data_IF_774866323059
#
_entry.id   IF_774866323059
#
_cell.length_a   1.000
_cell.length_b   1.000
_cell.length_c   1.000
_cell.angle_alpha   90.00
_cell.angle_beta   90.00
_cell.angle_gamma   90.00
#
_symmetry.space_group_name_H-M   'P 1'
#
loop_
_entity.id
_entity.type
_entity.pdbx_description
1 polymer ?
#
# COMPACT_ATOMS: atom_id res chain seq x y z
N UNK A 1 13.58 13.40 -9.39
CA UNK A 1 13.83 12.73 -7.76
C UNK A 1 12.89 11.88 -7.55
N UNK A 2 12.80 10.97 -7.52
CA UNK A 2 10.75 9.98 -6.57
C UNK A 2 11.45 9.34 -5.46
N UNK A 3 12.62 9.37 -4.79
CA UNK A 3 13.44 8.89 -3.65
C UNK A 3 14.17 8.85 -2.99
N UNK A 4 14.60 9.34 -1.70
CA UNK A 4 15.83 9.81 -1.18
C UNK A 4 16.94 9.71 -1.70
N UNK A 5 17.41 8.54 -2.15
CA UNK A 5 18.74 8.14 -2.79
C UNK A 5 19.10 8.89 -4.32
N UNK A 6 17.67 9.40 -4.66
CA UNK A 6 17.79 10.09 -6.36
C UNK A 6 18.10 11.65 -6.12
N UNK A 7 17.73 12.19 -4.69
CA UNK A 7 17.67 13.29 -4.68
C UNK A 7 19.30 13.91 -4.60
N UNK A 8 19.43 15.14 -5.30
CA UNK A 8 20.95 16.04 -4.56
C UNK A 8 20.88 17.28 -4.27
N UNK A 9 21.38 17.63 -3.43
CA UNK A 9 22.15 16.81 -2.59
C UNK A 9 21.48 15.41 -1.35
N UNK A 10 20.22 16.09 -0.99
CA UNK A 10 19.02 15.61 -0.06
C UNK A 10 17.52 15.81 -0.58
N UNK A 11 16.65 15.08 0.14
CA UNK A 11 15.51 15.52 0.02
C UNK A 11 14.94 17.09 0.23
N UNK A 12 15.59 17.53 1.96
CA UNK A 12 15.37 18.84 1.48
C UNK A 12 16.31 20.28 0.97
N UNK A 13 17.46 19.58 0.31
CA UNK A 13 18.00 20.29 -0.26
C UNK A 13 18.31 20.76 -1.55
N UNK A 14 17.04 19.49 -1.98
CA UNK A 14 16.86 19.52 -3.25
C UNK A 14 16.31 21.02 -4.61
N UNK A 15 17.01 21.25 -4.91
CA UNK A 15 16.56 22.10 -5.87
C UNK A 15 15.60 21.92 -6.54
N UNK A 16 15.33 20.69 -7.12
CA UNK A 16 14.09 20.53 -8.19
C UNK A 16 13.05 20.42 -6.73
N UNK A 17 13.02 19.38 -5.90
CA UNK A 17 11.74 19.41 -4.78
C UNK A 17 11.16 20.62 -4.72
N UNK A 18 12.27 21.48 -3.88
CA UNK A 18 11.89 22.79 -4.14
C UNK A 18 11.26 23.24 -4.56
N UNK A 19 11.72 23.56 -6.06
CA UNK A 19 11.17 24.10 -6.95
C UNK A 19 9.60 23.57 -7.01
N UNK A 20 9.03 22.13 -7.23
CA UNK A 20 7.97 21.35 -7.10
C UNK A 20 7.29 21.73 -6.28
N UNK A 21 7.42 21.95 -4.62
CA UNK A 21 6.98 22.46 -3.81
C UNK A 21 6.07 24.02 -3.41
N UNK A 22 7.15 24.76 -4.66
CA UNK A 22 6.88 25.96 -4.90
C UNK A 22 5.88 26.28 -5.98
N UNK A 23 5.96 25.37 -6.99
CA UNK A 23 5.55 25.83 -8.48
C UNK A 23 4.29 25.03 -8.84
N UNK A 24 4.03 24.05 -8.50
CA UNK A 24 3.25 23.36 -8.59
C UNK A 24 1.90 23.44 -8.00
N UNK A 25 0.95 23.28 -8.80
CA UNK A 25 0.08 23.60 -8.21
C UNK A 25 -0.99 22.83 -7.05
N UNK A 26 -1.04 23.32 -5.59
CA UNK A 26 -1.66 22.76 -4.62
C UNK A 26 -2.64 21.16 -4.26
N UNK A 27 -3.71 21.50 -5.40
CA UNK A 27 -4.40 20.03 -5.59
C UNK A 27 -3.70 18.85 -6.58
N UNK A 28 -2.41 19.15 -7.41
CA UNK A 28 -1.73 17.86 -8.08
C UNK A 28 -0.42 16.87 -6.85
N UNK A 29 -1.24 15.76 -6.80
CA UNK A 29 -0.19 14.99 -5.99
C UNK A 29 0.80 14.38 -6.40
N UNK A 30 2.13 14.25 -5.82
CA UNK A 30 3.00 14.35 -5.51
C UNK A 30 3.94 12.72 -5.62
N UNK A 31 4.50 11.53 -6.65
CA UNK A 31 4.67 9.97 -5.81
C UNK A 31 5.67 10.34 -5.47
N UNK A 32 5.88 9.55 -3.82
CA UNK A 32 7.20 9.00 -3.46
C UNK A 32 6.98 7.80 -3.18
N UNK A 33 8.52 6.94 -3.35
CA UNK A 33 8.58 6.00 -3.54
C UNK A 33 9.61 5.20 -2.07
N UNK A 34 10.05 6.74 -0.79
CA UNK A 34 10.68 6.37 0.08
C UNK A 34 12.40 6.81 -0.04
N UNK A 35 12.87 6.13 1.04
CA UNK A 35 14.23 6.07 0.87
C UNK A 35 15.34 5.31 -0.29
N UNK A 36 14.18 4.42 -1.20
CA UNK A 36 14.87 3.62 -2.37
C UNK A 36 14.00 3.76 -3.41
N UNK A 37 14.45 3.25 -4.41
CA UNK A 37 12.84 2.93 -5.26
C UNK A 37 12.25 1.65 -4.77
N UNK A 38 12.89 0.99 -4.16
CA UNK A 38 12.20 0.08 -3.46
C UNK A 38 12.80 -0.17 -2.15
N UNK A 39 11.54 0.28 -1.31
CA UNK A 39 11.87 0.59 0.14
C UNK A 39 11.76 -0.53 1.03
N UNK A 40 12.46 -1.02 1.79
CA UNK A 40 12.58 -1.86 2.66
C UNK A 40 11.69 -1.28 4.37
N UNK A 41 11.97 -0.21 4.19
CA UNK A 41 10.75 0.37 5.30
C UNK A 41 11.35 1.91 5.13
N UNK A 42 9.31 2.61 5.57
CA UNK A 42 9.17 3.97 5.34
C UNK A 42 9.00 4.28 7.38
N UNK A 43 9.36 5.09 7.61
CA UNK A 43 9.18 5.82 8.49
C UNK A 43 8.58 7.12 8.33
N UNK A 44 7.77 7.55 9.66
CA UNK A 44 7.33 8.45 9.94
C UNK A 44 8.43 10.30 10.35
N UNK A 45 8.99 9.78 10.70
CA UNK A 45 10.39 10.94 10.14
C UNK A 45 11.17 11.01 8.38
N UNK A 46 10.71 10.04 7.90
CA UNK A 46 11.51 10.25 6.39
C UNK A 46 10.15 10.81 5.49
N UNK A 47 9.23 10.76 6.09
CA UNK A 47 7.90 11.04 5.38
C UNK A 47 7.71 13.08 5.56
N UNK A 48 8.33 13.15 7.11
CA UNK A 48 8.08 14.27 7.46
C UNK A 48 9.08 15.46 6.33
N UNK A 49 10.04 15.07 6.31
CA UNK A 49 11.17 15.39 5.55
C UNK A 49 10.77 15.93 4.02
N UNK A 50 10.20 14.88 3.35
CA UNK A 50 9.41 14.75 2.33
C UNK A 50 8.26 15.82 2.25
N UNK A 51 7.51 15.63 2.99
CA UNK A 51 6.41 16.59 3.28
C UNK A 51 6.60 18.19 3.22
N UNK A 52 7.96 18.31 4.24
CA UNK A 52 8.36 19.68 4.02
C UNK A 52 8.59 20.52 2.87
N UNK A 53 10.00 19.94 2.22
CA UNK A 53 10.22 20.52 1.21
C UNK A 53 9.13 20.36 -0.24
N UNK A 54 8.20 19.53 -0.23
CA UNK A 54 7.24 19.42 -1.20
C UNK A 54 5.80 20.10 -0.65
N UNK A 55 5.85 20.54 -0.14
CA UNK A 55 4.75 21.62 0.69
C UNK A 55 3.56 20.86 0.83
N UNK A 56 3.18 19.54 0.51
CA UNK A 56 2.28 18.77 0.74
C UNK A 56 1.97 17.38 1.26
N UNK A 57 1.45 16.54 1.35
CA UNK A 57 0.94 14.98 2.07
C UNK A 57 1.72 14.44 0.65
N UNK A 58 2.60 13.39 0.25
CA UNK A 58 2.80 12.41 -0.65
C UNK A 58 1.89 11.35 -0.84
N UNK A 59 2.11 11.10 -1.65
CA UNK A 59 1.18 9.89 -2.61
C UNK A 59 2.27 8.66 -2.63
N UNK A 60 2.30 7.40 -2.03
CA UNK A 60 2.81 6.66 -2.20
C UNK A 60 2.92 5.97 -2.90
N UNK A 61 3.97 5.69 -3.68
CA UNK A 61 3.85 4.62 -4.96
C UNK A 61 4.89 3.74 -4.51
N UNK A 62 4.59 2.03 -3.90
CA UNK A 62 5.01 1.33 -2.96
C UNK A 62 5.30 0.09 -4.06
N UNK A 63 6.65 0.18 -3.88
CA UNK A 63 7.20 -1.33 -5.00
C UNK A 63 7.67 -2.15 -4.30
N UNK A 64 7.38 -2.71 -3.09
CA UNK A 64 7.64 -3.24 -1.79
C UNK A 64 7.71 -4.50 -3.02
N UNK A 65 6.85 -4.91 -3.62
CA UNK A 65 6.67 -6.02 -3.83
C UNK A 65 6.80 -6.46 -5.74
N UNK A 66 7.34 -5.06 -6.26
CA UNK A 66 7.60 -5.18 -7.40
C UNK A 66 8.88 -5.92 -8.27
N UNK A 67 8.47 -6.75 -8.96
CA UNK A 67 9.40 -7.95 -9.41
C UNK A 67 10.30 -7.81 -10.95
N UNK A 68 9.29 -6.82 -11.63
CA UNK A 68 9.71 -6.71 -12.74
C UNK A 68 11.54 -6.07 -13.67
N UNK A 69 11.91 -6.03 -12.12
CA UNK A 69 13.59 -5.33 -12.02
C UNK A 69 14.05 -6.84 -12.37
N UNK A 70 13.96 -8.14 -11.75
CA UNK A 70 14.40 -9.76 -12.04
C UNK A 70 13.91 -10.48 -11.83
N UNK A 71 13.73 -11.04 -13.41
CA UNK A 71 12.42 -12.38 -13.52
C UNK A 71 12.44 -13.53 -12.67
N UNK A 72 13.87 -13.77 -11.89
CA UNK A 72 13.41 -14.76 -10.97
C UNK A 72 13.23 -14.50 -9.81
N UNK A 73 12.51 -13.41 -9.45
CA UNK A 73 12.16 -13.39 -8.06
C UNK A 73 10.56 -13.30 -8.29
N UNK A 74 9.84 -13.44 -6.80
CA UNK A 74 8.56 -13.75 -6.81
C UNK A 74 8.19 -12.82 -5.39
N UNK A 75 7.51 -12.00 -4.74
CA UNK A 75 7.46 -11.86 -3.49
C UNK A 75 5.83 -12.06 -3.22
N UNK A 76 6.20 -13.09 -1.98
CA UNK A 76 4.72 -13.59 -1.52
C UNK A 76 4.50 -13.28 -0.14
N UNK A 77 5.71 -12.64 0.62
CA UNK A 77 6.26 -12.00 1.94
C UNK A 77 4.34 -11.55 1.89
N UNK A 78 4.63 -10.90 3.57
CA UNK A 78 3.76 -9.81 4.22
C UNK A 78 4.09 -8.73 4.05
N UNK A 79 2.56 -7.85 3.89
CA UNK A 79 3.54 -6.10 3.59
C UNK A 79 3.59 -5.94 4.85
N UNK A 80 5.18 -5.24 4.98
CA UNK A 80 5.39 -4.92 6.43
C UNK A 80 6.59 -3.57 5.87
N UNK A 81 7.13 -3.02 7.17
CA UNK A 81 8.04 -2.18 7.37
C UNK A 81 7.54 -1.02 6.95
N UNK A 82 6.58 -0.47 6.86
CA UNK A 82 5.67 0.48 7.15
C UNK A 82 5.04 0.82 8.24
N UNK A 83 5.78 2.31 8.91
CA UNK A 83 5.44 1.91 10.48
C UNK A 83 3.76 2.57 10.84
N UNK A 84 3.38 2.21 12.33
CA UNK A 84 1.98 2.32 11.94
C UNK A 84 1.74 3.99 12.03
N UNK A 85 0.64 4.80 11.55
CA UNK A 85 0.34 5.67 11.45
C UNK A 85 0.94 6.43 10.12
N UNK A 86 1.26 6.04 9.67
CA UNK A 86 1.45 6.58 8.49
C UNK A 86 0.49 7.28 7.37
N UNK A 87 -0.61 6.85 7.51
CA UNK A 87 -1.71 7.07 6.69
C UNK A 87 -1.81 8.17 7.10
N UNK A 88 -1.98 8.89 7.67
CA UNK A 88 -2.20 10.40 8.68
C UNK A 88 -1.83 11.39 7.98
N UNK A 89 -0.04 11.09 6.65
CA UNK A 89 0.78 11.86 6.50
C UNK A 89 0.80 11.76 5.15
N UNK A 90 -0.18 10.85 4.67
CA UNK A 90 -0.18 10.41 3.00
C UNK A 90 -1.34 11.25 2.73
N UNK A 91 -1.35 11.57 1.04
CA UNK A 91 -2.07 11.79 0.60
C UNK A 91 -3.03 10.20 0.29
N UNK A 92 -2.71 9.19 0.09
CA UNK A 92 -2.64 7.99 -0.02
C UNK A 92 -0.94 6.95 -0.26
N UNK A 93 -1.80 6.09 -0.94
CA UNK A 93 -0.86 4.72 -0.73
C UNK A 93 -1.22 4.05 -2.05
N UNK A 94 -0.58 3.47 -3.36
CA UNK A 94 -0.31 2.68 -4.53
C UNK A 94 0.48 1.76 -4.16
N UNK A 95 -0.08 0.32 -4.70
CA UNK A 95 1.28 -0.88 -4.49
C UNK A 95 1.17 -1.20 -5.57
N UNK A 96 2.69 -0.93 -6.27
CA UNK A 96 2.92 -1.46 -7.34
C UNK A 96 3.38 -3.15 -7.22
N UNK A 97 3.03 -4.12 -7.40
CA UNK A 97 2.82 -5.59 -6.82
C UNK A 97 3.70 -6.04 -7.88
N UNK A 98 3.67 -7.83 -7.68
CA UNK A 98 4.41 -8.60 -8.68
C UNK A 98 3.59 -8.49 -10.40
N UNK A 99 4.43 -8.49 -11.37
CA UNK A 99 3.96 -8.77 -12.76
C UNK A 99 2.32 -10.10 -12.55
N UNK A 100 3.24 -10.92 -11.95
CA UNK A 100 2.20 -12.39 -12.19
C UNK A 100 0.95 -12.17 -11.49
N UNK A 101 -0.27 -11.66 -12.09
CA UNK A 101 -1.46 -11.67 -11.68
C UNK A 101 -2.25 -12.13 -10.32
N UNK A 102 -1.50 -13.67 -10.21
CA UNK A 102 -2.27 -14.41 -9.22
C UNK A 102 -1.24 -14.48 -7.94
N UNK A 103 0.19 -14.27 -8.13
CA UNK A 103 1.39 -14.21 -7.22
C UNK A 103 0.69 -12.78 -6.56
N UNK A 104 -0.02 -11.64 -6.40
CA UNK A 104 -0.45 -10.70 -5.93
C UNK A 104 -1.77 -10.81 -4.62
N UNK A 105 -2.06 -12.05 -4.64
CA UNK A 105 -2.93 -12.65 -3.40
C UNK A 105 -2.38 -12.32 -2.13
N UNK A 106 -1.35 -12.74 -1.88
CA UNK A 106 -0.71 -12.21 -0.54
C UNK A 106 -0.45 -10.86 -0.29
N UNK A 107 0.01 -9.98 -1.12
CA UNK A 107 0.65 -8.61 -1.35
C UNK A 107 -0.51 -8.03 -0.88
N UNK A 108 -1.44 -8.13 -1.87
CA UNK A 108 -3.30 -7.12 -1.71
C UNK A 108 -3.74 -7.60 -0.22
N UNK A 109 -3.68 -8.90 -0.12
CA UNK A 109 -4.49 -9.34 1.35
C UNK A 109 -3.79 -8.65 2.45
N UNK A 110 -2.63 -8.89 2.93
CA UNK A 110 -1.78 -8.47 3.91
C UNK A 110 -1.78 -6.61 3.81
N UNK A 111 -1.49 -5.87 2.79
CA UNK A 111 -2.03 -4.72 2.32
C UNK A 111 -3.11 -4.68 2.75
N UNK A 112 -4.40 -4.90 2.54
CA UNK A 112 -5.97 -4.79 3.00
C UNK A 112 -5.67 -4.65 4.67
N UNK A 113 -5.10 -6.01 5.51
CA UNK A 113 -5.23 -6.02 6.37
C UNK A 113 -4.43 -4.86 7.25
N UNK A 114 -3.54 -4.65 6.88
CA UNK A 114 -2.30 -3.31 7.25
C UNK A 114 -3.91 -2.02 7.32
N UNK A 115 -4.29 -1.98 5.95
CA UNK A 115 -4.48 -0.92 5.80
C UNK A 115 -6.22 -0.54 6.72
N UNK A 116 -6.61 -1.50 6.99
CA UNK A 116 -7.97 -1.98 7.75
C UNK A 116 -7.18 -1.63 9.74
N UNK A 117 -6.16 -1.75 9.56
CA UNK A 117 -6.06 -1.39 11.11
C UNK A 117 -5.35 -0.01 11.28
N UNK A 118 -4.67 0.24 10.28
CA UNK A 118 -4.09 2.12 9.92
C UNK A 118 -5.48 2.78 10.15
N UNK A 119 -6.92 2.60 9.72
CA UNK A 119 -8.23 3.09 9.81
C UNK A 119 -8.91 3.12 11.24
N UNK A 120 -8.51 1.83 11.80
CA UNK A 120 -9.27 1.75 13.08
C UNK A 120 -8.39 2.70 14.23
N UNK A 121 -6.97 3.11 13.62
CA UNK A 121 -6.08 3.98 14.74
C UNK A 121 -6.38 5.52 14.36
N UNK A 122 -7.06 6.03 13.05
CA UNK A 122 -7.38 7.49 12.64
C UNK A 122 -8.58 7.87 13.42
N UNK A 123 -8.33 8.57 14.55
CA UNK A 123 -9.43 8.91 15.41
C UNK A 123 -9.69 10.26 15.29
N UNK A 124 -9.54 10.50 13.83
CA UNK A 124 -10.33 11.96 13.45
C UNK A 124 -11.30 11.87 12.24
N UNK A 125 -12.96 12.10 12.50
CA UNK A 125 -13.47 11.83 11.25
C UNK A 125 -13.79 12.87 10.32
N UNK A 126 -13.06 14.61 10.33
CA UNK A 126 -12.85 15.19 9.98
C UNK A 126 -11.68 14.99 8.61
N UNK A 127 -11.18 14.17 8.78
CA UNK A 127 -10.34 13.95 7.25
C UNK A 127 -10.53 12.60 6.21
N UNK A 128 -11.82 12.05 7.52
CA UNK A 128 -11.99 10.84 6.64
C UNK A 128 -12.55 11.24 5.49
N UNK A 129 -12.52 12.22 4.27
CA UNK A 129 -13.18 12.66 3.14
C UNK A 129 -12.06 12.27 2.12
N UNK A 130 -12.32 10.84 1.74
CA UNK A 130 -11.04 10.36 0.38
C UNK A 130 -10.00 9.91 0.57
N UNK A 131 -9.89 8.97 2.03
CA UNK A 131 -8.74 8.06 1.66
C UNK A 131 -9.19 6.91 0.45
N UNK A 132 -8.33 7.23 -0.88
CA UNK A 132 -8.74 6.19 -2.06
C UNK A 132 -7.40 5.81 -2.16
N UNK A 133 -7.63 4.10 -1.62
CA UNK A 133 -6.55 2.90 -2.06
C UNK A 133 -6.62 2.40 -3.16
N UNK A 134 -6.15 2.95 -4.51
CA UNK A 134 -6.16 2.34 -6.03
C UNK A 134 -5.30 1.18 -5.62
N UNK A 135 -5.77 0.67 -6.69
CA UNK A 135 -4.39 -0.89 -6.75
C UNK A 135 -4.22 -0.57 -7.88
N UNK A 136 -3.32 0.25 -8.45
CA UNK A 136 -2.76 0.24 -10.03
C UNK A 136 -1.77 -1.12 -10.29
N UNK A 137 -2.47 -1.97 -11.13
CA UNK A 137 -1.56 -3.29 -11.27
C UNK A 137 -1.20 -2.87 -12.27
N UNK A 138 -0.15 -2.64 -12.52
CA UNK A 138 0.39 -1.93 -14.34
C UNK A 138 1.29 -3.05 -15.00
N UNK A 139 0.14 -4.37 -14.96
CA UNK A 139 0.71 -5.48 -15.81
C UNK A 139 0.63 -5.10 -16.87
N UNK A 140 1.54 -4.51 -17.67
CA UNK A 140 1.29 -4.37 -19.61
C UNK A 140 0.65 -5.72 -19.97
N UNK A 141 -0.05 -5.59 -20.98
CA UNK A 141 -0.92 -6.64 -20.98
C UNK A 141 -0.19 -8.15 -22.06
N UNK A 142 -0.33 -8.95 -21.25
CA UNK A 142 -0.29 -10.26 -21.92
C UNK A 142 -1.92 -10.71 -22.68
N UNK A 143 -1.94 -10.98 -23.70
CA UNK A 143 -3.29 -10.99 -24.90
C UNK A 143 -4.53 -11.64 -24.10
N UNK A 144 -4.54 -12.23 -22.59
CA UNK A 144 -5.72 -12.96 -22.28
C UNK A 144 -5.67 -12.30 -21.02
N UNK A 145 -7.20 -11.95 -21.09
CA UNK A 145 -8.19 -11.65 -20.51
C UNK A 145 -7.88 -11.56 -18.63
N UNK A 146 -8.47 -9.84 -18.35
CA UNK A 146 -8.40 -9.72 -16.96
C UNK A 146 -9.49 -10.76 -15.81
N UNK A 147 -8.93 -10.64 -15.17
CA UNK A 147 -10.17 -11.41 -13.98
C UNK A 147 -10.58 -9.76 -13.23
N UNK A 148 -12.22 -9.94 -12.89
CA UNK A 148 -12.42 -9.02 -11.99
C UNK A 148 -11.23 -8.45 -11.10
N UNK A 149 -11.27 -7.27 -11.13
CA UNK A 149 -10.44 -6.46 -9.95
C UNK A 149 -11.35 -7.10 -8.71
N UNK A 150 -10.65 -7.26 -7.46
CA UNK A 150 -11.17 -6.89 -5.95
C UNK A 150 -11.39 -5.78 -5.64
N UNK A 151 -12.77 -5.25 -5.99
CA UNK A 151 -12.90 -4.07 -5.16
C UNK A 151 -13.39 -4.28 -3.38
N UNK A 152 -12.36 -3.53 -2.87
CA UNK A 152 -12.75 -3.50 -1.18
C UNK A 152 -13.97 -2.91 -1.15
N UNK A 153 -15.77 -3.42 -1.71
CA UNK A 153 -16.97 -2.86 -1.17
C UNK A 153 -16.60 -2.67 -0.09
N UNK A 154 -17.03 -1.29 0.55
CA UNK A 154 -16.91 -0.57 2.15
C UNK A 154 -18.40 -1.46 2.48
N UNK A 155 -19.28 -2.71 1.99
CA UNK A 155 -20.31 -3.15 2.89
C UNK A 155 -19.93 -4.37 3.47
N UNK A 156 -19.60 -3.65 4.95
CA UNK A 156 -20.22 -4.66 6.57
C UNK A 156 -19.38 -3.41 7.34
N UNK A 157 -20.48 -3.13 8.02
CA UNK A 157 -20.24 -2.10 9.26
C UNK A 157 -21.36 -2.23 9.57
N UNK A 158 -22.59 -2.53 10.09
CA UNK A 158 -23.53 -2.87 10.40
C UNK A 158 -23.68 -3.79 11.19
N UNK A 159 -23.70 -4.01 12.46
CA UNK A 159 -24.45 -4.26 13.46
C UNK A 159 -23.43 -5.95 13.93
N UNK A 160 -23.10 -5.65 15.18
CA UNK A 160 -23.46 -6.05 16.46
C UNK A 160 -22.88 -6.11 18.02
N UNK A 161 -23.38 -5.03 18.84
CA UNK A 161 -22.76 -4.82 19.84
C UNK A 161 -23.30 -6.37 20.84
N UNK A 162 -22.04 -7.17 20.73
CA UNK A 162 -21.97 -7.99 21.95
C UNK A 162 -20.85 -7.71 22.66
N UNK A 163 -20.98 -7.70 23.97
CA UNK A 163 -20.19 -8.00 25.23
C UNK A 163 -18.97 -8.50 25.17
N UNK A 164 -17.38 -9.20 25.46
CA UNK A 164 -17.01 -9.25 25.89
C UNK A 164 -15.99 -10.29 25.25
N UNK A 165 -15.35 -10.35 24.59
CA UNK A 165 -13.29 -10.88 25.20
C UNK A 165 -12.39 -10.64 24.53
N UNK A 166 -11.65 -9.76 25.52
CA UNK A 166 -9.87 -9.94 24.73
C UNK A 166 -9.70 -8.48 24.08
N UNK A 167 -9.57 -7.61 24.46
CA UNK A 167 -8.80 -6.85 23.98
C UNK A 167 -8.19 -7.39 22.98
N UNK A 168 -7.70 -7.84 21.83
CA UNK A 168 -6.36 -7.91 21.09
C UNK A 168 -5.59 -6.88 20.57
N UNK A 169 -4.77 -6.16 20.86
CA UNK A 169 -3.96 -5.15 20.65
C UNK A 169 -3.71 -4.67 19.01
N UNK A 170 -4.80 -3.44 19.00
CA UNK A 170 -5.12 -3.28 18.02
C UNK A 170 -4.09 -3.26 16.57
N UNK A 171 -3.16 -3.23 16.84
CA UNK A 171 -1.68 -3.48 15.67
C UNK A 171 -1.69 -4.64 14.72
N UNK A 172 -0.82 -3.86 13.37
CA UNK A 172 -1.05 -5.25 12.40
C UNK A 172 0.41 -5.74 12.65
N UNK A 173 0.03 -7.12 12.94
CA UNK A 173 0.98 -8.11 12.77
C UNK A 173 1.50 -8.68 11.38
N UNK A 174 2.69 -8.66 10.78
CA UNK A 174 3.04 -9.19 9.54
C UNK A 174 2.77 -11.07 9.18
N UNK A 175 2.89 -11.25 10.14
CA UNK A 175 2.70 -12.96 10.83
C UNK A 175 1.60 -13.30 10.92
N UNK A 176 0.55 -13.02 11.64
CA UNK A 176 -1.01 -13.29 11.67
C UNK A 176 -1.86 -13.28 10.05
N UNK A 177 -0.99 -11.66 9.55
CA UNK A 177 -1.91 -11.53 8.24
C UNK A 177 -1.41 -12.07 7.26
N UNK A 178 -0.12 -13.12 7.32
CA UNK A 178 0.42 -13.69 6.35
C UNK A 178 -0.56 -15.06 6.33
N UNK A 179 -0.66 -15.45 7.73
CA UNK A 179 -1.61 -16.65 8.04
C UNK A 179 -3.06 -16.86 7.61
N UNK A 180 -3.26 -15.63 7.78
CA UNK A 180 -4.73 -15.45 7.27
C UNK A 180 -4.75 -15.56 5.42
N UNK A 181 -3.75 -14.71 5.10
CA UNK A 181 -3.97 -14.57 3.64
C UNK A 181 -3.39 -16.28 3.02
N UNK A 182 -2.68 -16.64 3.56
CA UNK A 182 -2.51 -17.91 3.00
C UNK A 182 -3.46 -18.78 3.12
N UNK A 183 -4.23 -18.92 4.13
CA UNK A 183 -5.66 -19.76 4.23
C UNK A 183 -6.37 -19.32 3.55
N UNK A 184 -6.67 -18.27 2.91
CA UNK A 184 -7.55 -17.93 2.25
C UNK A 184 -6.95 -17.83 1.05
N UNK A 185 -6.26 -17.99 0.38
CA UNK A 185 -5.39 -18.77 -0.95
C UNK A 185 -5.87 -19.72 -1.42
N UNK A 186 -5.46 -20.65 -0.16
CA UNK A 186 -5.70 -22.31 -0.14
C UNK A 186 -7.25 -21.95 -0.68
N UNK A 187 -8.06 -21.86 -0.12
CA UNK A 187 -9.57 -22.23 0.03
C UNK A 187 -9.85 -21.58 -1.71
N UNK A 188 -9.12 -20.42 -2.31
CA UNK A 188 -9.09 -19.89 -3.74
C UNK A 188 -8.99 -20.70 -4.78
N UNK A 189 -7.87 -21.23 -4.64
CA UNK A 189 -6.99 -22.08 -5.37
C UNK A 189 -7.79 -23.62 -5.46
N UNK A 190 -8.14 -24.27 -4.45
CA UNK A 190 -9.36 -25.00 -4.08
C UNK A 190 -10.65 -25.43 -5.00
N UNK A 191 -10.89 -23.60 -4.85
CA UNK A 191 -12.42 -23.60 -5.55
C UNK A 191 -12.11 -23.21 -7.09
N UNK A 192 -10.75 -23.37 -7.97
CA UNK A 192 -10.69 -22.68 -8.69
C UNK A 192 -10.47 -24.09 -9.41
N UNK A 193 -9.65 -25.24 -9.00
CA UNK A 193 -9.51 -26.43 -9.47
C UNK A 193 -10.88 -27.34 -9.10
N UNK A 194 -11.68 -27.11 -8.28
CA UNK A 194 -12.90 -27.82 -8.52
C UNK A 194 -14.03 -26.85 -9.66
N UNK A 195 -13.79 -26.30 -10.39
CA UNK A 195 -14.64 -25.31 -11.54
C UNK A 195 -14.09 -26.05 -12.72
N UNK A 196 -14.16 -27.46 -13.52
CA UNK A 196 -13.21 -27.58 -15.03
C UNK A 196 -13.58 -27.32 -15.64
N UNK A 197 -13.40 -26.12 -16.78
CA UNK A 197 -13.83 -25.43 -17.90
C UNK A 197 -13.36 -24.05 -18.88
N UNK A 198 -12.75 -23.31 -17.45
CA UNK A 198 -12.36 -21.73 -18.06
C UNK A 198 -10.88 -21.77 -18.42
#
# INVERSE_FOLDING_TARGET
>A
EYCSSLCSPSPSQSCYLQTIGQELLPGIAVIWTGPKVVSQELSAELLEEVEAVLRRPPLIWDNLYANDYDCRRVFLGPYMGRAPGLMSRLQGLLLNPNCELQANFIPIHTLGTWFGTELGSCAHPERAGTWHCALAALCLPSPAGLPRLMSCSSSGMEGALGDSQGAQDGSYSPQEALELALRDWVAEINQQASEPGK
#
